data_IF_381010177782
#
_entry.id   IF_381010177782
#
_cell.length_a   1.000
_cell.length_b   1.000
_cell.length_c   1.000
_cell.angle_alpha   90.00
_cell.angle_beta   90.00
_cell.angle_gamma   90.00
#
_symmetry.space_group_name_H-M   'P 1'
#
loop_
_entity.id
_entity.type
_entity.pdbx_description
1 polymer ?
#
# COMPACT_ATOMS: atom_id res chain seq x y z
N UNK A 1 -19.88 31.29 -33.40
CA UNK A 1 -20.53 30.10 -32.76
C UNK A 1 -19.13 29.11 -33.46
N UNK A 2 -18.50 28.50 -31.82
CA UNK A 2 -18.91 28.49 -30.77
C UNK A 2 -18.32 26.47 -30.50
N UNK A 3 -17.09 26.55 -31.07
CA UNK A 3 -16.23 24.99 -30.67
C UNK A 3 -16.23 24.93 -29.34
N UNK A 4 -17.10 24.44 -28.53
CA UNK A 4 -17.10 24.33 -27.29
C UNK A 4 -15.81 23.00 -26.93
N UNK A 5 -14.89 23.40 -26.64
CA UNK A 5 -14.08 22.20 -26.16
C UNK A 5 -14.93 21.87 -24.35
N UNK A 6 -15.46 20.95 -24.48
CA UNK A 6 -16.12 20.06 -23.43
C UNK A 6 -14.70 19.66 -22.33
N UNK A 7 -14.15 20.19 -22.05
CA UNK A 7 -13.71 20.16 -20.72
C UNK A 7 -14.24 19.76 -19.65
N UNK A 8 -14.52 18.34 -19.93
CA UNK A 8 -15.00 17.84 -18.98
C UNK A 8 -14.02 17.21 -17.46
N UNK A 9 -14.34 18.49 -16.60
CA UNK A 9 -13.88 19.06 -15.89
C UNK A 9 -14.96 18.08 -14.71
N UNK A 10 -14.57 16.85 -14.57
CA UNK A 10 -14.79 15.81 -13.26
C UNK A 10 -13.53 16.39 -12.32
N UNK A 11 -13.84 17.41 -11.33
CA UNK A 11 -13.67 17.89 -10.31
C UNK A 11 -14.81 17.04 -9.42
N UNK A 12 -14.43 15.81 -9.05
CA UNK A 12 -15.04 14.98 -7.75
C UNK A 12 -14.42 14.05 -7.43
N UNK A 13 -14.21 14.05 -6.49
CA UNK A 13 -13.23 13.23 -5.36
C UNK A 13 -13.74 11.45 -5.67
N UNK A 14 -13.65 10.94 -6.90
CA UNK A 14 -14.00 9.84 -7.01
C UNK A 14 -12.84 8.82 -7.04
N UNK A 15 -13.38 8.39 -6.02
CA UNK A 15 -12.80 6.72 -5.81
C UNK A 15 -12.56 6.02 -7.17
N UNK A 16 -11.16 5.94 -7.49
CA UNK A 16 -11.23 5.18 -8.99
C UNK A 16 -11.63 3.50 -8.48
N UNK A 17 -12.25 3.41 -9.40
CA UNK A 17 -12.73 1.78 -8.91
C UNK A 17 -11.92 0.73 -9.89
N UNK A 18 -10.90 0.67 -8.88
CA UNK A 18 -9.87 -0.70 -9.14
C UNK A 18 -10.50 -2.36 -8.87
N UNK A 19 -10.40 -2.90 -9.87
CA UNK A 19 -11.51 -4.06 -9.83
C UNK A 19 -11.16 -5.51 -9.26
N UNK A 20 -9.58 -5.12 -8.61
CA UNK A 20 -8.92 -6.11 -7.73
C UNK A 20 -7.54 -5.79 -7.82
N UNK A 21 -7.66 -5.12 -6.32
CA UNK A 21 -5.84 -4.77 -5.93
C UNK A 21 -5.61 -5.76 -4.54
N UNK A 22 -4.69 -6.20 -5.03
CA UNK A 22 -4.12 -7.09 -4.07
C UNK A 22 -2.57 -6.77 -3.85
N UNK A 23 -2.15 -6.56 -2.09
CA UNK A 23 -1.20 -6.23 -1.30
C UNK A 23 -0.54 -7.82 -0.88
N UNK A 24 0.36 -7.84 -0.86
CA UNK A 24 1.55 -9.11 -0.05
C UNK A 24 2.16 -8.14 0.66
N UNK A 25 2.27 -8.39 1.68
CA UNK A 25 3.68 -7.76 2.49
C UNK A 25 4.25 -9.69 2.66
N UNK A 26 5.44 -9.49 2.37
CA UNK A 26 6.39 -10.90 2.42
C UNK A 26 7.15 -11.06 3.92
N UNK A 27 8.27 -10.21 3.86
CA UNK A 27 9.35 -10.44 5.06
C UNK A 27 9.71 -8.87 5.38
N UNK A 28 10.46 -9.35 6.29
CA UNK A 28 11.53 -8.25 7.35
C UNK A 28 12.77 -8.81 7.18
N UNK A 29 13.86 -8.37 6.80
CA UNK A 29 15.10 -8.42 7.06
C UNK A 29 15.88 -7.55 8.13
N UNK A 30 16.40 -8.11 9.06
CA UNK A 30 17.30 -7.59 10.16
C UNK A 30 16.55 -6.22 11.17
N UNK A 31 15.33 -6.35 11.54
CA UNK A 31 14.57 -5.02 12.02
C UNK A 31 14.95 -4.97 13.56
N UNK A 32 15.17 -4.36 13.94
CA UNK A 32 15.91 -4.46 15.46
C UNK A 32 15.28 -3.17 15.90
N UNK A 33 14.15 -3.62 17.42
CA UNK A 33 13.61 -2.62 18.20
C UNK A 33 14.23 -1.79 18.98
N UNK A 34 13.68 -1.19 20.09
CA UNK A 34 15.19 -1.18 21.18
C UNK A 34 15.41 -2.20 21.84
N UNK A 35 16.78 -1.83 22.52
CA UNK A 35 17.23 -2.69 23.17
C UNK A 35 17.89 -4.01 22.24
N UNK A 36 18.28 -4.46 23.01
CA UNK A 36 19.08 -6.07 22.83
C UNK A 36 18.57 -7.58 22.39
N UNK A 37 17.08 -7.15 22.70
CA UNK A 37 15.85 -8.68 22.24
C UNK A 37 15.43 -8.60 21.12
N UNK A 38 14.83 -10.21 20.74
CA UNK A 38 14.16 -10.24 19.27
C UNK A 38 12.58 -9.33 19.22
N UNK A 39 12.24 -7.94 18.38
CA UNK A 39 11.67 -7.26 18.32
C UNK A 39 9.91 -8.47 17.79
N UNK A 40 8.71 -7.67 18.43
CA UNK A 40 7.65 -7.91 18.33
C UNK A 40 7.02 -7.41 17.27
N UNK A 41 7.67 -7.69 15.86
CA UNK A 41 6.84 -6.44 14.59
C UNK A 41 6.09 -6.80 14.13
N UNK A 42 4.98 -6.05 13.73
CA UNK A 42 4.69 -6.06 12.38
C UNK A 42 4.20 -4.84 11.47
N UNK A 43 3.64 -5.44 10.11
CA UNK A 43 3.37 -4.07 9.55
C UNK A 43 1.87 -3.13 9.51
N UNK A 44 1.56 -2.24 9.68
CA UNK A 44 0.77 -1.58 9.75
C UNK A 44 0.51 -0.82 8.43
N UNK A 45 -0.74 -0.25 7.24
CA UNK A 45 -0.69 0.17 5.99
C UNK A 45 -1.79 0.98 5.88
N UNK A 46 -1.91 2.00 5.32
CA UNK A 46 -2.20 2.30 4.84
C UNK A 46 -2.41 3.03 3.09
N UNK A 47 -4.30 2.99 2.53
CA UNK A 47 -4.44 3.18 0.97
C UNK A 47 -6.41 3.99 0.89
N UNK A 48 -6.16 5.05 0.26
CA UNK A 48 -7.25 5.39 0.06
C UNK A 48 -8.41 5.21 1.21
N UNK A 49 -7.23 6.19 2.63
CA UNK A 49 -8.31 6.26 3.58
C UNK A 49 -9.14 4.82 4.45
N UNK A 50 -8.38 3.26 3.89
CA UNK A 50 -8.74 2.13 4.43
C UNK A 50 -7.10 1.97 5.01
N UNK A 51 -7.32 1.20 6.27
CA UNK A 51 -6.39 0.62 7.05
C UNK A 51 -6.56 -0.39 7.41
N UNK A 52 -4.96 -1.67 7.54
CA UNK A 52 -4.99 -2.91 7.42
C UNK A 52 -3.79 -3.35 8.10
N UNK A 53 -3.83 -3.96 9.05
CA UNK A 53 -2.38 -4.63 9.66
C UNK A 53 -1.75 -5.87 9.59
N UNK A 54 -1.18 -6.45 9.29
CA UNK A 54 -0.17 -7.72 9.75
C UNK A 54 -0.66 -8.57 11.17
N UNK A 55 -0.42 -9.98 11.53
CA UNK A 55 -0.08 -9.88 12.65
C UNK A 55 0.91 -9.41 13.14
N UNK A 56 1.62 -9.85 14.72
CA UNK A 56 2.82 -9.57 15.19
C UNK A 56 3.90 -11.03 15.11
N UNK A 57 5.06 -10.49 14.74
CA UNK A 57 5.91 -11.92 15.14
C UNK A 57 7.65 -11.56 15.72
N UNK A 58 7.17 -12.33 16.83
CA UNK A 58 8.67 -12.34 17.45
C UNK A 58 9.85 -12.66 17.02
N UNK A 59 11.19 -11.93 15.90
CA UNK A 59 12.17 -11.97 15.36
C UNK A 59 12.73 -10.98 14.67
N UNK A 60 13.88 -10.91 14.27
CA UNK A 60 14.50 -9.82 13.60
C UNK A 60 14.26 -10.14 12.48
N UNK A 61 13.86 -11.32 11.91
CA UNK A 61 13.85 -11.88 9.83
C UNK A 61 12.29 -11.90 10.32
N UNK A 62 11.10 -11.31 10.31
CA UNK A 62 9.98 -12.02 10.41
C UNK A 62 9.21 -12.48 8.69
N UNK A 63 8.76 -13.77 9.09
CA UNK A 63 7.76 -14.21 7.89
C UNK A 63 6.17 -13.91 7.62
N UNK A 64 5.65 -12.75 7.13
CA UNK A 64 4.52 -12.30 7.38
C UNK A 64 3.63 -13.09 6.84
N UNK A 65 4.10 -13.07 5.28
CA UNK A 65 3.45 -13.85 4.38
C UNK A 65 2.01 -13.31 4.26
N UNK A 66 1.31 -12.09 4.12
CA UNK A 66 -0.21 -11.69 4.74
C UNK A 66 -0.72 -10.88 3.40
N UNK A 67 -1.60 -11.20 2.56
CA UNK A 67 -2.52 -11.17 1.65
C UNK A 67 -3.49 -9.95 2.28
N UNK A 68 -3.79 -8.65 1.53
CA UNK A 68 -4.60 -7.60 1.99
C UNK A 68 -5.52 -7.55 0.57
N UNK A 69 -6.36 -7.73 0.60
CA UNK A 69 -7.57 -7.10 -0.71
C UNK A 69 -8.43 -5.68 -0.50
N UNK A 70 -7.82 -4.76 -1.03
CA UNK A 70 -8.63 -3.37 -1.52
C UNK A 70 -10.06 -3.63 -2.32
N UNK A 71 -10.45 -2.97 -2.49
CA UNK A 71 -11.99 -3.08 -3.17
C UNK A 71 -11.79 -1.85 -4.06
N UNK A 72 -11.66 -0.90 -3.70
CA UNK A 72 -11.41 0.40 -4.10
C UNK A 72 -10.49 0.85 -3.67
N UNK A 73 -9.55 1.43 -4.44
CA UNK A 73 -8.16 2.12 -4.59
C UNK A 73 -8.11 3.67 -5.23
N UNK A 74 -7.89 4.95 -4.96
CA UNK A 74 -7.59 6.00 -5.11
C UNK A 74 -5.94 5.96 -5.82
N UNK A 75 -5.81 5.70 -7.16
CA UNK A 75 -4.62 5.78 -7.41
C UNK A 75 -3.80 7.31 -7.40
N UNK A 76 -4.33 8.08 -7.47
CA UNK A 76 -3.98 9.39 -6.62
C UNK A 76 -3.11 9.43 -5.47
N UNK A 77 -4.25 8.59 -4.86
CA UNK A 77 -3.20 7.86 -3.36
C UNK A 77 -1.98 7.41 -3.06
N UNK A 78 -1.34 7.99 -2.32
CA UNK A 78 0.02 6.94 -1.85
C UNK A 78 -0.69 5.46 -1.12
N UNK A 79 -0.01 4.38 -1.29
CA UNK A 79 0.18 3.06 -0.58
C UNK A 79 1.52 3.52 0.54
N UNK A 80 1.17 3.55 1.73
CA UNK A 80 2.03 3.65 2.97
C UNK A 80 1.94 2.63 3.63
N UNK A 81 3.41 1.84 4.12
CA UNK A 81 3.49 0.75 4.81
C UNK A 81 4.44 1.39 6.26
N UNK A 82 4.06 0.85 7.41
CA UNK A 82 4.73 1.56 8.17
C UNK A 82 5.33 -0.37 9.32
N UNK A 83 6.32 -0.40 9.26
CA UNK A 83 6.84 -1.30 10.60
C UNK A 83 6.84 -0.90 11.96
N UNK A 84 6.43 -1.57 12.92
CA UNK A 84 5.97 -1.31 14.33
C UNK A 84 6.26 -2.44 15.25
N UNK A 85 7.04 -2.10 16.07
CA UNK A 85 7.73 -3.38 17.29
C UNK A 85 6.18 -3.04 18.22
N UNK A 86 5.48 -4.33 18.97
CA UNK A 86 4.60 -3.92 19.83
C UNK A 86 5.15 -4.30 21.05
N UNK A 87 5.19 -3.57 22.01
CA UNK A 87 5.77 -3.49 23.50
C UNK A 87 3.85 -4.16 24.09
N UNK A 88 4.66 -5.48 24.74
CA UNK A 88 3.35 -5.85 25.55
C UNK A 88 3.74 -5.56 26.96
N UNK A 89 2.55 -4.83 27.57
CA UNK A 89 2.81 -3.78 29.00
C UNK A 89 3.31 -2.30 28.59
N UNK A 90 3.59 -1.61 27.46
CA UNK A 90 3.71 -0.36 27.54
C UNK A 90 2.45 0.32 27.39
N UNK A 91 2.29 1.35 27.28
CA UNK A 91 0.93 2.14 26.90
C UNK A 91 1.07 2.17 24.91
N UNK A 92 2.00 2.34 24.37
CA UNK A 92 1.66 2.80 23.05
C UNK A 92 2.76 1.54 22.15
N UNK A 93 2.55 1.26 21.33
CA UNK A 93 3.93 0.11 20.16
C UNK A 93 4.64 1.63 19.23
N UNK A 94 5.61 1.07 19.24
CA UNK A 94 7.30 1.77 18.69
C UNK A 94 6.84 2.01 17.11
N UNK A 95 7.57 2.90 16.59
CA UNK A 95 7.25 2.83 15.03
C UNK A 95 8.58 2.80 14.88
N UNK A 96 8.95 1.99 13.71
CA UNK A 96 10.48 1.43 13.65
C UNK A 96 11.00 2.10 12.20
N UNK A 97 10.05 2.73 11.44
CA UNK A 97 10.12 3.51 10.41
C UNK A 97 8.85 2.57 9.06
N UNK A 98 9.26 3.33 7.85
CA UNK A 98 8.26 2.88 6.87
C UNK A 98 8.77 3.76 5.32
N UNK A 99 7.92 3.46 4.45
CA UNK A 99 7.43 4.10 3.39
C UNK A 99 6.18 4.31 2.97
N UNK A 100 6.35 5.40 1.58
CA UNK A 100 5.36 5.61 1.28
C UNK A 100 5.38 5.25 -0.68
N UNK A 101 4.93 4.75 -1.63
CA UNK A 101 4.72 4.50 -2.66
C UNK A 101 3.11 4.84 -3.44
N UNK A 102 3.77 5.34 -4.75
CA UNK A 102 2.41 5.91 -5.36
C UNK A 102 2.09 4.62 -6.28
N UNK A 103 0.93 4.55 -6.26
CA UNK A 103 -0.25 2.89 -7.22
C UNK A 103 0.08 3.19 -8.26
N UNK A 104 0.83 2.13 -9.18
CA UNK A 104 0.28 2.40 -10.52
C UNK A 104 -0.14 1.14 -11.11
N UNK A 105 -0.87 1.06 -11.88
CA UNK A 105 -1.45 -0.14 -13.10
C UNK A 105 -0.08 -1.19 -12.96
N UNK A 106 -0.58 -2.54 -12.78
CA UNK A 106 0.03 -3.38 -13.30
C UNK A 106 0.96 -4.21 -11.62
N UNK A 107 1.73 -5.00 -11.63
CA UNK A 107 2.24 -5.70 -10.85
C UNK A 107 3.50 -5.48 -10.31
N UNK A 108 4.19 -5.06 -9.10
CA UNK A 108 5.08 -4.23 -8.85
C UNK A 108 5.43 -4.70 -7.41
N UNK A 109 6.74 -4.89 -7.24
CA UNK A 109 7.41 -5.22 -6.12
C UNK A 109 8.31 -4.29 -5.30
N UNK A 110 8.33 -3.99 -4.06
CA UNK A 110 8.80 -3.15 -3.59
C UNK A 110 9.85 -3.59 -2.50
N UNK A 111 10.95 -3.09 -2.38
CA UNK A 111 11.58 -3.26 -0.58
C UNK A 111 12.01 -2.06 -0.28
N UNK A 112 11.94 -1.70 0.84
CA UNK A 112 11.68 -0.48 1.98
C UNK A 112 12.64 -0.80 3.09
N UNK A 113 13.77 0.08 2.72
CA UNK A 113 14.86 0.33 3.59
C UNK A 113 14.41 1.19 5.11
N UNK A 114 14.79 0.89 6.37
CA UNK A 114 14.31 1.76 7.50
C UNK A 114 16.08 1.68 8.00
N UNK A 115 16.18 2.43 9.48
CA UNK A 115 17.12 2.78 10.01
C UNK A 115 17.70 1.93 10.39
N UNK A 116 17.19 0.22 10.76
CA UNK A 116 16.90 -0.50 11.00
C UNK A 116 16.74 -1.69 9.65
N UNK A 117 17.25 -2.16 9.67
CA UNK A 117 16.72 -3.35 8.26
C UNK A 117 15.73 -3.21 7.29
N UNK A 118 15.35 -3.90 7.02
CA UNK A 118 14.42 -3.81 5.19
C UNK A 118 13.24 -4.19 5.53
N UNK A 119 12.42 -4.14 4.78
CA UNK A 119 10.76 -5.49 4.51
C UNK A 119 10.79 -5.06 2.96
N UNK A 120 9.76 -6.50 2.47
CA UNK A 120 9.61 -6.58 1.06
C UNK A 120 7.70 -6.59 0.68
N UNK A 121 7.58 -5.81 0.11
CA UNK A 121 6.05 -5.97 -0.46
C UNK A 121 5.94 -5.77 -1.60
N UNK A 122 4.77 -6.16 -2.26
CA UNK A 122 4.26 -6.55 -3.50
C UNK A 122 3.05 -5.57 -3.80
N UNK A 123 2.13 -5.19 -4.61
CA UNK A 123 0.77 -5.26 -5.14
C UNK A 123 1.20 -5.08 -6.37
N UNK A 124 -0.75 -5.40 -6.74
CA UNK A 124 -1.09 -5.75 -8.33
C UNK A 124 -2.47 -4.95 -7.79
N UNK A 125 -2.40 -4.22 -8.97
CA UNK A 125 -3.26 -3.27 -9.75
C UNK A 125 -4.07 -3.15 -10.82
N UNK A 126 -5.63 -3.30 -11.30
CA UNK A 126 -6.00 -3.71 -12.50
C UNK A 126 -6.96 -2.41 -12.71
N UNK A 127 -7.01 -1.98 -13.35
CA UNK A 127 -7.53 -0.85 -13.91
C UNK A 127 -9.30 -0.93 -14.01
N UNK A 128 -10.07 -0.58 -13.73
CA UNK A 128 -11.85 -0.88 -14.33
C UNK A 128 -11.55 -1.27 -15.83
N UNK A 129 -12.47 -2.17 -16.65
CA UNK A 129 -12.74 -1.97 -17.81
C UNK A 129 -12.83 -0.97 -18.48
N UNK A 130 -12.99 0.28 -18.03
CA UNK A 130 -13.21 1.04 -18.80
C UNK A 130 -11.68 2.41 -18.79
N UNK A 131 -11.16 2.01 -18.13
CA UNK A 131 -9.57 2.95 -17.22
C UNK A 131 -8.46 1.97 -17.94
N UNK A 132 -7.79 2.90 -18.24
CA UNK A 132 -5.93 2.74 -18.56
C UNK A 132 -5.73 3.90 -18.28
N UNK A 133 -3.75 3.60 -18.47
CA UNK A 133 -3.02 4.42 -17.90
C UNK A 133 -2.67 4.43 -16.95
N UNK A 134 -0.90 4.72 -16.36
CA UNK A 134 -0.68 4.45 -15.73
C UNK A 134 -1.45 4.33 -14.18
N UNK A 135 -2.14 5.20 -13.98
CA UNK A 135 -3.38 5.93 -12.95
C UNK A 135 -4.65 5.62 -13.03
N UNK A 136 -4.67 4.50 -14.08
CA UNK A 136 -6.52 4.49 -14.42
C UNK A 136 -7.40 5.51 -14.60
N UNK A 137 -6.68 6.38 -15.00
CA UNK A 137 -7.20 7.88 -15.35
C UNK A 137 -7.55 8.49 -16.90
N UNK A 138 -7.75 7.80 -17.59
CA UNK A 138 -7.45 7.61 -19.11
C UNK A 138 -8.75 6.86 -19.38
N UNK A 139 -10.00 7.09 -19.85
CA UNK A 139 -10.95 6.60 -20.40
C UNK A 139 -10.50 5.66 -21.52
N UNK A 140 -11.19 4.01 -21.22
CA UNK A 140 -10.88 3.03 -22.35
C UNK A 140 -12.74 2.58 -23.05
N UNK A 141 -12.93 3.26 -24.01
CA UNK A 141 -14.27 2.52 -24.56
C UNK A 141 -14.33 0.73 -24.84
N UNK A 142 -15.51 0.42 -24.35
CA UNK A 142 -15.77 -0.62 -24.83
C UNK A 142 -16.15 -1.04 -26.53
N UNK A 143 -15.24 -1.91 -27.24
CA UNK A 143 -15.75 -2.06 -28.21
C UNK A 143 -17.20 -2.57 -28.70
N UNK A 144 -17.76 -1.86 -29.57
CA UNK A 144 -19.01 -2.05 -30.53
C UNK A 144 -19.07 -3.62 -31.01
#
# INVERSE_FOLDING_TARGET
>A
MGSGRTNVIIYKCFTINVTDSRLYVNRGFSLRGDGMAEPEVYVKLWCSGQHRQTRWITTYDPLWHTHFNFNYVNTQSSLELQVWDKDPGERDDDLQGGCSVNLEQGSHVHSCGLSNGSFTFSYTLTCDKHLTGDKCDQYYPSPN
#
